data_IF_737726797663
#
_entry.id   IF_737726797663
#
_cell.length_a   1.000
_cell.length_b   1.000
_cell.length_c   1.000
_cell.angle_alpha   90.00
_cell.angle_beta   90.00
_cell.angle_gamma   90.00
#
_symmetry.space_group_name_H-M   'P 1'
#
loop_
_entity.id
_entity.type
_entity.pdbx_description
1 polymer ?
#
# COMPACT_ATOMS: atom_id res chain seq x y z
N UNK A 1 3.11 -9.01 -11.87
CA UNK A 1 3.18 -7.63 -11.06
C UNK A 1 3.48 -7.07 -13.16
N UNK A 2 2.62 -6.46 -13.57
CA UNK A 2 3.22 -5.07 -14.23
C UNK A 2 3.25 -3.98 -13.80
N UNK A 3 4.50 -3.39 -13.62
CA UNK A 3 4.42 -1.99 -13.74
C UNK A 3 4.54 -1.24 -13.89
N UNK A 4 4.04 0.30 -13.44
CA UNK A 4 3.51 1.75 -14.27
C UNK A 4 4.22 2.77 -13.57
N UNK A 5 4.84 3.99 -13.74
CA UNK A 5 5.23 4.96 -14.00
C UNK A 5 4.63 5.99 -13.70
N UNK A 6 3.31 6.20 -13.75
CA UNK A 6 2.87 7.25 -14.84
C UNK A 6 3.29 8.70 -14.05
N UNK A 7 3.41 8.41 -12.61
CA UNK A 7 3.57 10.08 -11.91
C UNK A 7 5.63 10.41 -12.48
N UNK A 8 6.20 9.24 -12.91
CA UNK A 8 7.71 9.75 -12.83
C UNK A 8 7.31 9.93 -14.78
N UNK A 9 6.57 9.62 -15.51
CA UNK A 9 6.18 9.23 -16.64
C UNK A 9 5.75 11.23 -17.31
N UNK A 10 4.79 11.27 -16.68
CA UNK A 10 4.44 12.76 -16.65
C UNK A 10 6.02 13.52 -16.76
N UNK A 11 6.88 13.75 -16.22
CA UNK A 11 7.93 14.56 -16.07
C UNK A 11 9.00 14.75 -17.31
N UNK A 12 8.46 13.36 -18.38
CA UNK A 12 9.60 13.66 -19.52
C UNK A 12 8.24 13.16 -20.25
N UNK A 13 7.87 13.08 -20.48
CA UNK A 13 6.42 12.00 -21.46
C UNK A 13 6.67 12.27 -22.90
N UNK A 14 7.58 12.61 -23.58
CA UNK A 14 7.93 12.60 -24.80
C UNK A 14 9.77 12.26 -25.00
N UNK A 15 9.97 12.09 -23.53
CA UNK A 15 11.82 11.50 -23.95
C UNK A 15 11.69 10.23 -24.52
N UNK A 16 12.92 10.02 -25.82
CA UNK A 16 13.05 8.65 -26.07
C UNK A 16 12.82 7.38 -24.53
N UNK A 17 13.36 7.68 -23.61
CA UNK A 17 13.27 6.82 -22.52
C UNK A 17 12.32 6.35 -22.34
N UNK A 18 11.46 7.72 -22.09
CA UNK A 18 10.08 7.29 -21.21
C UNK A 18 9.17 6.55 -22.42
N UNK A 19 9.39 7.07 -23.82
CA UNK A 19 8.52 6.01 -24.68
C UNK A 19 8.81 4.62 -24.88
N UNK A 20 9.89 4.57 -24.66
CA UNK A 20 10.61 2.93 -24.76
C UNK A 20 9.78 2.36 -23.55
N UNK A 21 9.92 2.49 -22.43
CA UNK A 21 9.06 2.32 -20.91
C UNK A 21 7.81 1.81 -21.09
N UNK A 22 6.81 3.05 -21.82
CA UNK A 22 5.58 3.04 -22.05
C UNK A 22 4.95 1.81 -23.34
N UNK A 23 6.14 2.08 -24.00
CA UNK A 23 5.65 0.98 -25.16
C UNK A 23 5.58 -0.43 -24.69
N UNK A 24 6.96 -0.79 -23.68
CA UNK A 24 7.32 -1.81 -23.29
C UNK A 24 6.02 -2.38 -22.29
N UNK A 25 5.65 -1.60 -21.29
CA UNK A 25 4.43 -1.36 -20.87
C UNK A 25 2.75 -1.89 -21.25
N UNK A 26 2.84 -0.82 -22.43
CA UNK A 26 1.47 -1.36 -23.01
C UNK A 26 1.52 -2.94 -23.87
N UNK A 27 3.02 -3.37 -24.61
CA UNK A 27 2.91 -4.71 -24.87
C UNK A 27 2.32 -5.41 -23.82
N UNK A 28 2.95 -5.61 -22.34
CA UNK A 28 2.92 -6.30 -21.29
C UNK A 28 1.69 -6.57 -20.98
N UNK A 29 0.48 -5.24 -21.07
CA UNK A 29 -0.51 -5.33 -20.76
C UNK A 29 -1.68 -5.56 -21.80
N UNK A 30 -1.03 -5.92 -23.04
CA UNK A 30 -2.01 -6.38 -23.73
C UNK A 30 -1.25 -7.93 -24.27
N UNK A 31 -0.71 -8.15 -23.67
CA UNK A 31 0.00 -9.50 -24.23
C UNK A 31 -0.68 -10.74 -23.54
N UNK A 32 -2.09 -10.48 -23.19
CA UNK A 32 -2.95 -11.43 -22.79
C UNK A 32 -4.55 -11.12 -22.94
N UNK A 33 -5.05 -12.17 -23.68
CA UNK A 33 -6.65 -11.89 -23.49
C UNK A 33 -7.32 -12.29 -22.09
N UNK A 34 -7.61 -11.09 -21.54
CA UNK A 34 -8.01 -11.09 -20.12
C UNK A 34 -9.80 -11.70 -19.93
N UNK A 35 -10.37 -12.63 -19.25
CA UNK A 35 -11.55 -12.68 -19.35
C UNK A 35 -12.37 -11.41 -18.75
N UNK A 36 -12.12 -11.28 -17.81
CA UNK A 36 -12.55 -9.82 -16.86
C UNK A 36 -11.01 -8.98 -16.72
N UNK A 37 -10.98 -7.52 -16.90
CA UNK A 37 -10.36 -6.78 -16.49
C UNK A 37 -11.01 -5.79 -15.41
N UNK A 38 -10.76 -5.51 -14.42
CA UNK A 38 -11.22 -5.05 -13.06
C UNK A 38 -10.62 -3.49 -13.08
N UNK A 39 -11.21 -2.36 -12.89
CA UNK A 39 -10.57 -1.54 -12.67
C UNK A 39 -11.12 -0.92 -11.02
N UNK A 40 -10.20 -1.12 -10.18
CA UNK A 40 -11.05 -1.01 -8.39
C UNK A 40 -10.57 0.61 -8.12
N UNK A 41 -9.79 1.11 -9.10
CA UNK A 41 -8.93 2.82 -8.72
C UNK A 41 -9.97 3.96 -9.10
N UNK A 42 -10.96 3.73 -9.96
CA UNK A 42 -11.76 4.51 -10.24
C UNK A 42 -11.83 6.31 -10.88
N UNK A 43 -9.86 6.38 -11.34
CA UNK A 43 -9.45 7.28 -11.51
C UNK A 43 -9.94 7.34 -13.02
N UNK A 44 -9.55 8.69 -13.92
CA UNK A 44 -9.05 8.61 -15.33
C UNK A 44 -7.98 8.60 -16.15
N UNK A 45 -7.34 8.85 -15.26
CA UNK A 45 -5.89 8.76 -15.67
C UNK A 45 -5.45 6.68 -15.54
N UNK A 46 -5.56 6.08 -14.34
CA UNK A 46 -6.01 4.74 -14.80
C UNK A 46 -6.65 4.25 -15.41
N UNK A 47 -8.09 4.91 -15.90
CA UNK A 47 -8.40 4.25 -16.60
C UNK A 47 -8.74 4.34 -18.28
N UNK A 48 -8.41 5.53 -18.50
CA UNK A 48 -7.65 6.04 -19.76
C UNK A 48 -6.03 4.97 -20.07
N UNK A 49 -5.09 5.82 -19.00
CA UNK A 49 -3.76 4.83 -19.61
C UNK A 49 -3.55 3.61 -19.36
N UNK A 50 -4.53 2.52 -18.76
CA UNK A 50 -4.09 1.45 -18.26
C UNK A 50 -5.14 0.77 -18.38
N UNK A 51 -6.63 0.57 -18.10
CA UNK A 51 -7.42 -0.22 -18.63
C UNK A 51 -8.09 -0.42 -19.36
N UNK A 52 -8.09 1.05 -20.55
CA UNK A 52 -8.12 1.14 -21.82
C UNK A 52 -7.18 0.39 -22.55
N UNK A 53 -6.82 -0.12 -22.29
CA UNK A 53 -5.12 -0.39 -23.10
C UNK A 53 -5.45 -2.36 -22.95
N UNK A 54 -6.17 -2.81 -21.84
CA UNK A 54 -5.97 -4.08 -21.56
C UNK A 54 -7.28 -4.82 -22.72
N UNK A 55 -6.87 -5.73 -23.20
CA UNK A 55 -7.94 -7.46 -23.95
C UNK A 55 -8.53 -7.61 -23.08
N UNK A 56 -10.04 -7.62 -23.23
CA UNK A 56 -10.92 -7.88 -21.99
C UNK A 56 -11.82 -7.19 -21.66
N UNK A 57 -13.13 -7.42 -21.44
CA UNK A 57 -14.40 -6.74 -20.52
C UNK A 57 -13.86 -6.23 -19.71
N UNK A 58 -14.01 -4.78 -19.71
CA UNK A 58 -13.65 -4.46 -18.63
C UNK A 58 -14.85 -4.02 -17.61
N UNK A 59 -14.34 -3.77 -16.50
CA UNK A 59 -15.14 -3.61 -15.05
C UNK A 59 -14.76 -2.53 -14.37
N UNK A 60 -16.21 -1.52 -13.65
CA UNK A 60 -15.24 -0.58 -13.11
C UNK A 60 -16.84 -0.10 -12.45
N UNK A 61 -16.18 0.97 -11.22
CA UNK A 61 -17.42 1.54 -10.74
C UNK A 61 -18.16 2.29 -11.50
N UNK A 62 -19.75 2.25 -11.68
CA UNK A 62 -20.22 3.77 -12.38
C UNK A 62 -20.04 5.11 -12.27
N UNK A 63 -20.41 5.96 -12.93
CA UNK A 63 -20.31 7.70 -12.73
C UNK A 63 -20.84 7.93 -11.18
N UNK A 64 -21.75 7.13 -10.56
CA UNK A 64 -22.18 8.10 -9.34
C UNK A 64 -21.50 7.26 -8.25
N UNK A 65 -20.76 5.81 -8.55
CA UNK A 65 -20.01 5.29 -7.43
C UNK A 65 -18.02 5.64 -7.81
N UNK A 66 -17.89 5.96 -9.05
CA UNK A 66 -16.53 6.12 -9.01
C UNK A 66 -15.99 7.35 -8.49
N UNK A 67 -14.48 7.34 -8.11
CA UNK A 67 -13.74 8.51 -7.35
C UNK A 67 -13.81 9.91 -8.61
N UNK A 68 -13.46 9.56 -9.88
CA UNK A 68 -13.74 10.45 -10.86
C UNK A 68 -14.94 9.94 -11.67
N UNK A 69 -15.88 10.57 -11.72
CA UNK A 69 -17.06 9.93 -12.48
C UNK A 69 -16.76 9.48 -14.09
N UNK A 70 -16.09 10.61 -14.51
CA UNK A 70 -15.59 10.78 -15.99
C UNK A 70 -14.64 8.82 -16.38
N UNK A 71 -13.80 9.02 -15.43
CA UNK A 71 -13.21 7.43 -15.25
C UNK A 71 -14.88 5.83 -15.57
N UNK A 72 -15.54 5.91 -15.61
CA UNK A 72 -16.93 5.11 -15.88
C UNK A 72 -16.94 5.36 -17.65
N UNK A 73 -16.53 6.33 -18.09
CA UNK A 73 -16.37 6.38 -19.69
C UNK A 73 -16.12 4.96 -20.43
N UNK A 74 -14.46 4.87 -19.74
CA UNK A 74 -13.65 3.51 -20.06
C UNK A 74 -14.33 2.07 -20.08
N UNK A 75 -15.17 2.02 -19.21
CA UNK A 75 -15.69 0.47 -18.48
C UNK A 75 -17.12 0.20 -19.74
N UNK A 76 -17.00 -1.13 -19.27
CA UNK A 76 -17.66 -1.57 -20.76
C UNK A 76 -19.22 -2.31 -19.51
N UNK A 77 -18.50 -2.94 -18.49
CA UNK A 77 -19.69 -3.48 -17.24
C UNK A 77 -19.54 -2.12 -16.34
N UNK A 78 -20.72 -1.56 -15.80
CA UNK A 78 -20.40 -0.40 -14.70
C UNK A 78 -21.27 -0.55 -13.66
N UNK A 79 -20.51 -0.81 -12.52
CA UNK A 79 -21.19 -1.57 -10.96
C UNK A 79 -21.76 -0.48 -10.03
N UNK A 80 -22.29 -0.02 -9.61
CA UNK A 80 -23.04 0.63 -8.78
C UNK A 80 -22.25 0.24 -7.09
N UNK A 81 -21.48 0.95 -6.57
CA UNK A 81 -20.75 0.40 -5.43
C UNK A 81 -20.66 1.51 -4.52
N UNK A 82 -21.68 1.43 -2.85
CA UNK A 82 -22.03 2.10 -2.44
C UNK A 82 -20.34 2.52 -1.40
N UNK A 83 -20.74 4.05 -1.22
CA UNK A 83 -19.31 5.47 -0.93
C UNK A 83 -18.87 5.29 0.34
N UNK A 84 -20.52 5.20 1.11
CA UNK A 84 -20.28 4.71 2.36
C UNK A 84 -20.10 3.24 3.03
N UNK A 85 -19.05 2.79 3.18
CA UNK A 85 -18.00 1.95 3.23
C UNK A 85 -16.79 1.73 3.16
N UNK A 86 -16.48 0.59 3.67
CA UNK A 86 -14.57 1.04 4.04
C UNK A 86 -13.69 0.66 2.84
N UNK A 87 -12.83 0.94 2.05
CA UNK A 87 -12.15 0.54 1.03
C UNK A 87 -11.96 -0.94 0.50
N UNK A 88 -12.17 -1.22 1.52
CA UNK A 88 -11.47 -2.87 1.46
C UNK A 88 -12.84 -3.37 0.96
N UNK A 89 -14.31 -3.17 1.98
CA UNK A 89 -15.35 -4.02 1.39
C UNK A 89 -16.11 -3.45 0.07
N UNK A 90 -16.13 -2.19 -0.66
CA UNK A 90 -15.70 -1.42 -2.06
C UNK A 90 -15.11 -2.79 -2.86
N UNK A 91 -14.56 -2.83 -2.33
CA UNK A 91 -13.04 -3.58 -3.72
C UNK A 91 -13.35 -5.07 -3.68
N UNK A 92 -14.48 -5.88 -2.44
CA UNK A 92 -14.64 -6.94 -2.50
C UNK A 92 -15.70 -7.13 -3.32
N UNK A 93 -17.17 -5.78 -2.99
CA UNK A 93 -18.48 -6.39 -4.08
C UNK A 93 -18.20 -5.74 -5.33
N UNK A 94 -17.13 -5.04 -5.51
CA UNK A 94 -16.81 -4.57 -6.62
C UNK A 94 -16.04 -6.22 -7.89
N UNK A 95 -15.67 -7.13 -7.25
CA UNK A 95 -15.00 -7.94 -7.61
C UNK A 95 -16.29 -8.95 -7.65
N UNK A 96 -16.93 -9.28 -6.63
CA UNK A 96 -18.46 -9.95 -6.13
C UNK A 96 -19.01 -10.02 -7.82
N UNK A 97 -19.42 -8.26 -8.06
CA UNK A 97 -20.24 -8.28 -8.75
C UNK A 97 -19.88 -8.03 -10.96
N UNK A 98 -18.26 -7.97 -10.77
CA UNK A 98 -17.41 -8.49 -11.91
C UNK A 98 -17.54 -9.70 -12.13
N UNK A 99 -17.27 -10.95 -11.04
CA UNK A 99 -16.68 -12.03 -11.52
C UNK A 99 -18.37 -13.07 -11.47
N UNK A 100 -19.35 -12.69 -11.03
CA UNK A 100 -20.88 -13.34 -11.09
C UNK A 100 -20.57 -14.02 -9.79
N UNK A 101 -20.05 -13.48 -8.62
CA UNK A 101 -20.17 -14.54 -7.43
C UNK A 101 -20.59 -13.70 -6.11
N UNK A 102 -21.40 -14.09 -4.98
CA UNK A 102 -21.65 -13.47 -3.94
C UNK A 102 -20.98 -13.03 -3.00
N UNK A 103 -21.00 -11.66 -2.90
CA UNK A 103 -19.79 -11.50 -1.98
C UNK A 103 -19.85 -12.10 -0.15
N UNK A 104 -18.91 -12.33 0.23
CA UNK A 104 -18.74 -13.67 1.33
C UNK A 104 -19.01 -12.08 2.35
N UNK A 105 -20.10 -12.81 3.60
CA UNK A 105 -20.59 -11.54 4.91
C UNK A 105 -19.32 -11.59 5.83
N UNK A 106 -18.14 -12.93 5.96
CA UNK A 106 -16.97 -12.74 6.53
C UNK A 106 -15.90 -11.36 6.52
N UNK A 107 -15.43 -11.32 7.04
CA UNK A 107 -14.01 -10.18 7.38
C UNK A 107 -13.21 -10.34 6.10
N UNK A 108 -12.86 -9.23 5.44
CA UNK A 108 -11.68 -9.32 4.44
C UNK A 108 -10.41 -10.32 4.79
N UNK A 109 -9.96 -11.33 4.44
CA UNK A 109 -8.89 -11.48 4.72
C UNK A 109 -7.59 -11.18 3.79
N UNK A 110 -6.42 -10.70 3.97
CA UNK A 110 -5.48 -10.46 2.93
C UNK A 110 -4.76 -10.95 2.38
N UNK A 111 -4.77 -12.76 2.97
CA UNK A 111 -4.31 -13.75 2.72
C UNK A 111 -2.47 -13.71 3.00
N UNK A 112 -1.84 -12.87 3.02
CA UNK A 112 -0.75 -11.97 3.13
C UNK A 112 0.24 -12.59 4.45
N UNK A 113 -0.22 -12.95 5.44
CA UNK A 113 0.64 -13.16 6.46
C UNK A 113 1.44 -14.25 6.38
N UNK A 114 0.72 -15.02 5.60
CA UNK A 114 1.60 -16.54 5.40
C UNK A 114 2.58 -16.73 4.44
N UNK A 115 2.62 -15.50 3.88
CA UNK A 115 3.87 -15.63 3.11
C UNK A 115 5.28 -15.03 3.86
N UNK A 116 4.64 -14.30 4.89
CA UNK A 116 6.09 -13.89 5.37
C UNK A 116 6.42 -14.81 6.81
N UNK A 117 5.26 -15.16 7.14
CA UNK A 117 5.68 -16.33 8.59
C UNK A 117 6.17 -17.87 8.63
N UNK A 118 6.43 -18.05 6.82
CA UNK A 118 7.16 -19.58 7.06
C UNK A 118 8.81 -18.89 6.61
N UNK A 119 9.29 -17.82 7.09
CA UNK A 119 10.60 -17.44 7.27
C UNK A 119 11.12 -17.15 8.63
N UNK A 120 10.06 -17.43 9.73
CA UNK A 120 10.11 -17.38 11.35
C UNK A 120 11.06 -18.95 11.71
N UNK A 121 12.80 -18.27 11.27
CA UNK A 121 13.30 -19.29 12.00
C UNK A 121 14.44 -18.40 12.86
N UNK A 122 13.73 -18.19 14.18
CA UNK A 122 14.29 -17.74 15.38
C UNK A 122 13.71 -17.57 16.81
N UNK A 123 13.43 -18.03 17.31
CA UNK A 123 13.10 -17.00 18.86
C UNK A 123 13.86 -16.14 19.00
N UNK A 124 13.32 -14.61 18.40
CA UNK A 124 13.80 -13.45 18.41
C UNK A 124 13.57 -12.88 20.08
N UNK A 125 14.02 -11.99 20.70
CA UNK A 125 13.30 -10.86 21.53
C UNK A 125 12.10 -10.19 20.90
N UNK A 126 11.31 -10.28 22.27
CA UNK A 126 9.85 -9.78 21.84
C UNK A 126 10.19 -8.60 21.72
N UNK A 127 9.43 -7.82 20.30
CA UNK A 127 10.00 -6.53 20.00
C UNK A 127 8.62 -5.98 19.11
N UNK A 128 8.55 -4.72 19.42
CA UNK A 128 7.63 -3.57 18.75
C UNK A 128 8.47 -2.32 17.91
N UNK A 129 7.32 -2.76 16.67
CA UNK A 129 8.03 -1.47 15.90
C UNK A 129 7.52 -0.38 15.43
N UNK A 130 7.91 0.72 15.57
CA UNK A 130 6.86 2.15 15.70
C UNK A 130 7.22 2.79 14.28
N UNK A 131 5.81 2.87 13.73
CA UNK A 131 5.97 3.80 12.50
C UNK A 131 5.58 4.77 12.72
N UNK A 132 6.86 6.26 12.73
CA UNK A 132 6.79 7.05 13.04
C UNK A 132 7.08 8.01 11.67
N UNK A 133 6.89 7.73 10.23
CA UNK A 133 7.03 7.96 9.09
C UNK A 133 5.53 8.08 8.45
N UNK A 134 5.31 9.32 8.07
CA UNK A 134 4.25 9.86 7.43
C UNK A 134 4.19 10.64 6.06
N UNK A 135 3.76 10.92 5.56
CA UNK A 135 3.42 11.46 4.22
C UNK A 135 3.16 12.97 4.74
N UNK A 136 3.34 13.14 5.64
CA UNK A 136 2.22 14.85 5.59
C UNK A 136 2.36 15.29 7.06
N UNK A 137 3.44 16.79 7.29
CA UNK A 137 3.56 17.08 8.72
C UNK A 137 2.73 17.02 9.45
N UNK A 138 1.87 17.64 9.20
CA UNK A 138 0.55 17.80 9.85
C UNK A 138 -0.27 16.19 11.08
N UNK A 139 0.42 14.96 9.96
CA UNK A 139 -0.01 14.03 10.67
C UNK A 139 1.59 13.23 11.41
N UNK A 140 1.94 13.81 11.55
CA UNK A 140 3.58 13.36 12.58
C UNK A 140 2.92 14.04 13.92
N UNK A 141 3.40 12.48 14.88
CA UNK A 141 2.97 12.66 16.59
C UNK A 141 4.66 13.53 16.83
N UNK A 142 4.70 14.50 17.65
CA UNK A 142 5.84 15.37 17.97
C UNK A 142 6.62 14.03 18.26
N UNK A 143 8.01 14.39 18.27
CA UNK A 143 9.26 13.60 18.43
C UNK A 143 9.18 13.47 19.89
N UNK A 144 8.56 14.23 20.68
CA UNK A 144 8.98 14.58 22.12
C UNK A 144 8.02 13.31 22.83
N UNK A 145 7.01 13.24 22.18
CA UNK A 145 6.43 12.20 22.85
C UNK A 145 6.24 10.88 22.32
N UNK A 146 7.15 10.65 21.13
CA UNK A 146 7.23 9.36 20.73
C UNK A 146 8.74 9.27 21.40
N UNK A 147 9.50 9.96 22.29
CA UNK A 147 10.40 9.43 23.42
C UNK A 147 9.26 9.29 24.43
N UNK A 148 8.36 9.69 24.86
CA UNK A 148 8.27 9.83 26.24
C UNK A 148 7.89 8.43 26.09
N UNK A 149 6.88 7.77 24.90
CA UNK A 149 6.12 6.43 24.89
C UNK A 149 7.45 5.12 24.98
N UNK A 150 8.65 5.96 24.25
CA UNK A 150 10.00 4.69 24.17
C UNK A 150 10.18 4.65 25.76
N UNK A 151 10.49 5.67 26.23
CA UNK A 151 10.93 5.52 28.06
C UNK A 151 9.60 4.62 28.83
N UNK A 152 8.50 4.87 28.81
CA UNK A 152 7.80 4.40 29.37
C UNK A 152 7.37 2.78 29.09
N UNK A 153 8.24 2.11 27.87
CA UNK A 153 8.60 1.24 27.34
C UNK A 153 9.54 0.17 28.17
N UNK A 154 10.45 0.99 28.29
CA UNK A 154 11.89 0.83 28.91
C UNK A 154 12.14 -0.63 29.80
N UNK A 155 10.98 -0.41 30.94
CA UNK A 155 11.04 -1.48 32.01
C UNK A 155 10.99 -2.67 31.56
N UNK A 156 9.53 -2.85 30.33
CA UNK A 156 9.39 -3.80 29.66
C UNK A 156 9.98 -5.00 29.23
N UNK A 157 11.04 -4.64 28.86
CA UNK A 157 12.10 -5.79 28.79
C UNK A 157 12.25 -5.87 26.48
N UNK A 158 10.94 -4.86 26.13
CA UNK A 158 10.78 -4.77 25.11
C UNK A 158 11.49 -4.38 24.30
N UNK A 159 12.17 -4.93 22.69
CA UNK A 159 13.10 -4.10 21.90
C UNK A 159 12.03 -3.12 21.18
N UNK A 160 12.18 -1.79 20.77
CA UNK A 160 11.65 -1.08 19.75
C UNK A 160 12.62 -1.50 18.24
N UNK A 161 11.88 -1.26 17.25
CA UNK A 161 12.49 -1.04 15.97
C UNK A 161 11.77 -0.15 14.96
N UNK A 162 12.82 0.50 14.50
CA UNK A 162 12.50 1.85 14.15
C UNK A 162 12.85 1.92 12.23
N UNK A 163 11.95 1.77 11.36
CA UNK A 163 11.93 1.26 10.05
C UNK A 163 12.23 2.86 9.49
N UNK A 164 12.86 3.30 8.65
CA UNK A 164 12.70 4.27 7.78
C UNK A 164 13.08 4.13 5.77
N UNK A 165 12.11 4.71 5.32
CA UNK A 165 12.72 4.87 3.48
C UNK A 165 13.06 5.94 2.76
N UNK A 166 13.75 7.08 3.92
CA UNK A 166 14.37 8.30 3.47
C UNK A 166 14.99 9.09 4.04
N UNK A 167 16.04 9.85 4.15
CA UNK A 167 17.17 10.21 4.53
C UNK A 167 16.61 10.88 6.22
N UNK A 168 16.27 12.04 5.57
CA UNK A 168 15.36 12.95 6.60
C UNK A 168 14.64 11.74 7.87
N UNK A 169 13.99 10.53 7.26
CA UNK A 169 13.16 9.74 8.25
C UNK A 169 14.40 8.77 9.00
N UNK A 170 15.76 8.64 8.54
CA UNK A 170 16.63 8.19 9.28
C UNK A 170 16.94 8.66 10.30
N UNK A 171 17.39 10.15 10.14
CA UNK A 171 17.87 11.14 10.79
C UNK A 171 16.61 11.11 12.31
N UNK A 172 15.53 11.29 11.69
CA UNK A 172 14.53 11.17 12.84
C UNK A 172 14.55 9.81 14.04
N UNK A 173 14.82 8.83 13.12
CA UNK A 173 14.85 7.43 13.83
C UNK A 173 16.38 7.78 15.22
N UNK A 174 17.10 7.97 14.36
CA UNK A 174 18.56 8.12 15.34
C UNK A 174 18.09 8.98 16.45
N UNK A 175 17.32 10.35 16.46
CA UNK A 175 16.83 11.13 17.42
C UNK A 175 16.07 10.45 18.60
N UNK A 176 15.02 9.28 17.99
CA UNK A 176 14.59 8.91 18.60
C UNK A 176 15.24 7.86 19.39
N UNK A 177 15.92 7.15 18.62
CA UNK A 177 16.55 6.39 19.45
C UNK A 177 17.82 6.37 20.77
N UNK A 178 17.98 7.94 20.49
CA UNK A 178 18.53 8.07 21.18
C UNK A 178 18.85 8.16 22.66
N UNK A 179 20.22 7.81 23.53
CA UNK A 179 19.52 7.49 25.02
C UNK A 179 19.14 5.95 25.14
N UNK A 180 18.48 5.21 24.28
CA UNK A 180 17.60 4.13 24.69
C UNK A 180 18.74 2.82 23.50
N UNK A 181 19.47 1.75 24.59
CA UNK A 181 20.48 0.51 24.29
C UNK A 181 19.09 -0.38 24.05
N UNK A 182 17.74 -0.04 23.85
CA UNK A 182 16.52 -1.28 23.26
C UNK A 182 15.71 -1.00 22.37
N UNK A 183 16.57 0.24 21.80
CA UNK A 183 16.08 1.14 20.45
C UNK A 183 17.10 0.77 19.13
N UNK A 184 16.53 -0.35 17.84
CA UNK A 184 16.72 -0.05 17.10
C UNK A 184 16.44 0.38 16.02
N UNK A 185 17.34 1.68 15.62
CA UNK A 185 17.58 1.93 13.86
C UNK A 185 17.64 1.09 13.17
N UNK A 186 16.85 0.53 12.02
CA UNK A 186 16.75 -0.53 11.01
C UNK A 186 17.61 -0.32 10.21
N UNK A 187 18.41 -1.05 9.41
CA UNK A 187 19.19 -0.84 7.94
C UNK A 187 17.92 -0.13 6.67
N UNK A 188 18.87 0.45 5.90
CA UNK A 188 17.55 0.19 5.03
C UNK A 188 17.03 -0.88 4.21
N UNK A 189 15.78 -0.62 4.01
CA UNK A 189 15.04 -1.74 3.87
C UNK A 189 13.98 -2.02 2.68
N UNK A 190 13.89 -3.07 2.11
CA UNK A 190 12.68 -2.93 0.65
C UNK A 190 11.73 -3.16 1.83
N UNK A 191 10.16 -2.88 0.84
CA UNK A 191 9.19 -2.83 1.58
C UNK A 191 9.13 -5.10 2.05
N UNK A 192 9.16 -5.48 1.23
CA UNK A 192 9.24 -6.73 1.77
C UNK A 192 9.84 -6.99 3.19
N UNK A 193 10.91 -6.70 3.53
CA UNK A 193 12.22 -6.63 4.35
C UNK A 193 11.32 -6.44 5.43
N UNK A 194 10.67 -5.02 5.27
CA UNK A 194 10.04 -4.02 6.34
C UNK A 194 8.66 -4.98 6.76
N UNK A 195 8.15 -5.42 5.27
CA UNK A 195 7.19 -6.44 6.01
C UNK A 195 6.96 -7.71 6.47
N UNK A 196 8.34 -8.33 6.28
CA UNK A 196 8.37 -9.14 7.37
C UNK A 196 8.77 -9.28 8.98
N UNK A 197 10.05 -7.77 8.71
CA UNK A 197 9.73 -7.12 10.48
C UNK A 197 8.49 -7.13 11.07
N UNK A 198 7.34 -6.36 10.25
CA UNK A 198 6.25 -5.83 11.00
C UNK A 198 5.92 -7.66 11.35
N UNK A 199 5.33 -8.28 10.00
CA UNK A 199 4.57 -9.69 10.45
C UNK A 199 5.71 -10.89 11.60
N UNK A 200 6.47 -10.37 12.30
CA UNK A 200 7.28 -10.46 13.36
C UNK A 200 7.36 -10.11 14.76
N UNK A 201 6.83 -8.90 14.60
CA UNK A 201 6.34 -8.04 15.74
C UNK A 201 5.34 -8.39 16.67
N UNK A 202 5.82 -8.73 17.83
CA UNK A 202 4.48 -8.63 18.71
C UNK A 202 3.83 -7.77 18.79
N UNK A 203 3.97 -6.50 18.61
CA UNK A 203 2.90 -5.61 18.28
C UNK A 203 3.65 -4.26 17.44
N UNK A 204 2.60 -4.17 16.62
CA UNK A 204 3.30 -2.63 15.95
C UNK A 204 2.03 -1.65 16.00
N UNK A 205 2.58 -0.84 16.77
CA UNK A 205 2.09 1.00 16.58
C UNK A 205 2.26 1.87 15.37
N UNK A 206 1.10 2.72 15.32
CA UNK A 206 0.91 3.72 14.52
C UNK A 206 -0.13 4.55 14.64
N UNK A 207 0.60 5.51 15.52
CA UNK A 207 -0.74 6.87 15.42
C UNK A 207 -0.62 7.64 14.19
N UNK A 208 -1.72 7.55 14.34
CA UNK A 208 -2.47 8.98 13.23
C UNK A 208 -3.12 9.31 14.18
N UNK A 209 -2.79 11.20 14.17
CA UNK A 209 -3.53 12.30 15.07
C UNK A 209 -4.69 12.63 14.28
N UNK A 210 -5.77 12.27 15.90
CA UNK A 210 -7.12 12.66 15.03
C UNK A 210 -7.46 13.80 14.35
#
# INVERSE_FOLDING_TARGET
MIPVAIRRWRKAWFSAPIKAERIAFHRAVCAYQYDAVIDAQGLVKSAALVTRLAHGIKHGMDWSTAREPLASLFYNRKHHIAKQQHAVERTRELFAKSLGYDKPQSQGDYAIAKHFLHCQQAVSDPYAVFLHATTRDDKHWPEANWRELIGLVGNTGLRIKLPWGAPHEEARAKRLAEGFDYVDVLPRMSLEEVARVLAGANLSYRLIPA
#
